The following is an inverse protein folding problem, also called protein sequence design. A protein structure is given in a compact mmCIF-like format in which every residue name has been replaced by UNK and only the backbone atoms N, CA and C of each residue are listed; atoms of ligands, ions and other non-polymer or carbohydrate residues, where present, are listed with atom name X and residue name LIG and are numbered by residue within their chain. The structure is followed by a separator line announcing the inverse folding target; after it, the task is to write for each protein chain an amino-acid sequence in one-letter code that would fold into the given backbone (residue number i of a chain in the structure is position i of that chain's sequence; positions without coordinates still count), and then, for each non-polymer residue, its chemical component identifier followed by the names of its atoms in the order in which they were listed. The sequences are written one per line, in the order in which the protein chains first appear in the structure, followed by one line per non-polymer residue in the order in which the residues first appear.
data_IF_837543243327
#
_entry.id   IF_837543243327
#
_cell.length_a   1.000
_cell.length_b   1.000
_cell.length_c   1.000
_cell.angle_alpha   90.00
_cell.angle_beta   90.00
_cell.angle_gamma   90.00
#
_symmetry.space_group_name_H-M   'P 1'
#
loop_
_entity.id
_entity.type
_entity.pdbx_description
1 polymer ?
#
# COMPACT_ATOMS: atom_id res chain seq x y z
N UNK A 1 -12.64 -15.53 -3.02
CA UNK A 1 -13.04 -13.86 -2.64
C UNK A 1 -11.83 -12.61 -3.57
N UNK A 2 -12.10 -12.67 -4.40
CA UNK A 2 -11.30 -11.31 -5.17
C UNK A 2 -11.90 -10.05 -5.49
N UNK A 3 -13.15 -9.22 -4.55
CA UNK A 3 -14.12 -8.10 -4.88
C UNK A 3 -13.45 -7.15 -4.23
N UNK A 4 -12.36 -7.16 -2.71
CA UNK A 4 -11.84 -6.53 -2.17
C UNK A 4 -10.67 -5.09 -3.36
N UNK A 5 -10.04 -6.28 -3.87
CA UNK A 5 -8.99 -5.56 -4.50
C UNK A 5 -9.77 -5.14 -6.07
N UNK A 6 -11.02 -5.43 -6.34
CA UNK A 6 -11.43 -5.21 -8.03
C UNK A 6 -11.81 -3.91 -7.36
N UNK A 7 -12.67 -3.61 -6.57
CA UNK A 7 -13.44 -2.28 -5.72
C UNK A 7 -12.62 -1.23 -5.11
N UNK A 8 -10.83 -1.45 -4.61
CA UNK A 8 -10.16 -0.42 -4.88
C UNK A 8 -9.63 -0.18 -5.95
N UNK A 9 -9.34 -1.10 -7.02
CA UNK A 9 -9.25 -0.32 -7.84
C UNK A 9 -9.71 0.22 -8.93
N UNK A 10 -11.41 -0.09 -8.67
CA UNK A 10 -12.48 0.88 -9.05
C UNK A 10 -12.50 2.28 -8.88
N UNK A 11 -12.05 2.45 -7.35
CA UNK A 11 -12.06 3.45 -6.65
C UNK A 11 -11.15 4.08 -7.12
N UNK A 12 -10.06 3.57 -7.47
CA UNK A 12 -8.57 4.71 -7.69
C UNK A 12 -8.39 4.67 -9.40
N UNK A 13 -9.28 4.56 -10.22
CA UNK A 13 -9.75 4.32 -11.64
C UNK A 13 -8.11 3.46 -11.84
N UNK A 14 -8.25 2.13 -11.43
CA UNK A 14 -7.19 1.54 -11.90
C UNK A 14 -7.72 0.23 -12.08
N UNK A 15 -8.64 0.05 -12.74
CA UNK A 15 -9.33 -1.11 -12.61
C UNK A 15 -8.97 -1.96 -14.15
N UNK A 16 -8.34 -1.19 -15.05
CA UNK A 16 -7.29 -1.50 -16.10
C UNK A 16 -6.13 -2.28 -15.77
N UNK A 17 -5.55 -2.60 -14.33
CA UNK A 17 -4.57 -3.34 -14.09
C UNK A 17 -5.12 -4.37 -13.41
N UNK A 18 -6.14 -4.79 -13.10
CA UNK A 18 -6.55 -5.89 -12.49
C UNK A 18 -6.73 -7.29 -12.88
N UNK A 19 -6.18 -7.56 -14.52
CA UNK A 19 -6.27 -8.47 -14.99
C UNK A 19 -4.36 -9.01 -14.75
N UNK A 20 -3.78 -7.58 -15.03
CA UNK A 20 -2.62 -8.17 -14.32
C UNK A 20 -1.86 -8.35 -12.42
N UNK A 21 -2.66 -7.74 -11.77
CA UNK A 21 -2.60 -8.13 -10.67
C UNK A 21 -3.16 -9.50 -10.13
N UNK A 22 -3.99 -9.68 -10.81
CA UNK A 22 -4.54 -11.39 -10.58
C UNK A 22 -3.41 -12.14 -11.16
N UNK A 23 -2.87 -12.43 -12.26
CA UNK A 23 -2.08 -12.72 -12.82
C UNK A 23 -0.80 -12.32 -12.04
N UNK A 24 -0.53 -11.94 -11.51
CA UNK A 24 0.79 -11.74 -10.67
C UNK A 24 -0.10 -12.19 -9.14
N UNK A 25 -1.06 -12.83 -9.17
CA UNK A 25 -1.17 -13.55 -7.95
C UNK A 25 -1.68 -12.47 -6.33
N UNK A 26 -1.94 -11.19 -6.95
CA UNK A 26 -2.59 -10.18 -6.28
C UNK A 26 -3.91 -9.96 -6.39
N UNK A 27 -4.23 -11.06 -5.10
CA UNK A 27 -5.66 -10.84 -5.17
C UNK A 27 -6.21 -10.64 -4.09
N UNK A 28 -5.51 -9.93 -2.78
CA UNK A 28 -5.83 -9.51 -1.79
C UNK A 28 -5.26 -8.35 -1.30
N UNK A 29 -5.61 -7.62 -0.47
CA UNK A 29 -5.16 -6.40 0.17
C UNK A 29 -3.54 -6.75 0.87
N UNK A 30 -3.08 -7.82 1.46
CA UNK A 30 -2.32 -8.12 2.02
C UNK A 30 -1.15 -8.70 1.14
N UNK A 31 -1.01 -8.98 -0.05
CA UNK A 31 -0.24 -8.95 -1.02
C UNK A 31 0.19 -7.63 -1.87
N UNK A 32 -0.68 -6.99 -2.37
CA UNK A 32 -0.80 -5.62 -2.87
C UNK A 32 0.13 -4.59 -1.63
N UNK A 33 -0.41 -5.16 -0.66
CA UNK A 33 0.50 -4.25 0.80
C UNK A 33 1.64 -4.52 0.76
N UNK A 34 2.32 -5.78 0.02
CA UNK A 34 3.56 -6.69 0.05
C UNK A 34 4.03 -6.37 -1.46
N UNK A 35 3.59 -5.62 -2.43
CA UNK A 35 4.09 -5.62 -3.71
C UNK A 35 5.10 -4.69 -3.38
N UNK A 36 6.18 -4.03 -4.20
CA UNK A 36 7.44 -3.25 -4.57
C UNK A 36 7.06 -3.04 -5.34
N UNK A 37 7.97 -1.12 -5.40
CA UNK A 37 7.91 -0.54 -6.68
C UNK A 37 8.84 -1.10 -7.47
N UNK A 38 9.60 -2.12 -7.66
CA UNK A 38 10.00 -2.89 -8.65
C UNK A 38 9.28 -4.02 -9.58
N UNK A 39 8.41 -4.56 -8.64
CA UNK A 39 7.50 -4.96 -9.13
C UNK A 39 6.57 -4.75 -9.54
N UNK A 40 6.22 -3.19 -9.05
CA UNK A 40 4.85 -2.50 -10.14
C UNK A 40 5.30 -1.59 -11.27
N UNK A 41 7.29 -1.90 -11.76
CA UNK A 41 7.55 -1.21 -12.37
C UNK A 41 7.42 -2.41 -13.45
N UNK A 42 7.72 -3.93 -13.43
CA UNK A 42 7.56 -4.80 -14.03
C UNK A 42 6.40 -5.01 -14.78
N UNK A 43 5.41 -4.63 -13.99
CA UNK A 43 4.04 -4.55 -14.21
C UNK A 43 3.31 -3.27 -15.32
N UNK A 44 4.49 -2.79 -15.36
CA UNK A 44 4.32 -1.56 -16.08
C UNK A 44 3.20 -0.32 -15.85
N UNK A 45 2.82 -0.48 -14.27
CA UNK A 45 2.13 0.70 -13.72
C UNK A 45 2.95 2.00 -13.85
N UNK A 46 2.26 2.73 -14.21
CA UNK A 46 2.89 4.39 -13.93
C UNK A 46 3.26 4.88 -13.01
N UNK A 47 4.38 5.50 -12.54
CA UNK A 47 4.27 6.06 -11.42
C UNK A 47 3.45 6.61 -10.46
N UNK A 48 3.08 7.85 -11.11
CA UNK A 48 1.46 8.95 -10.71
C UNK A 48 0.43 7.37 -10.32
N UNK A 49 0.47 6.25 -10.75
CA UNK A 49 -0.58 5.13 -10.18
C UNK A 49 -0.03 4.39 -8.96
N UNK A 50 1.15 4.35 -8.89
CA UNK A 50 2.00 4.36 -7.75
C UNK A 50 2.05 4.96 -6.78
N UNK A 51 1.86 6.19 -6.89
CA UNK A 51 1.80 6.99 -5.73
C UNK A 51 0.21 7.11 -5.35
N UNK A 52 -0.95 7.13 -6.10
CA UNK A 52 -1.98 6.58 -5.75
C UNK A 52 -2.59 5.23 -4.69
N UNK A 53 -1.65 4.07 -5.19
CA UNK A 53 -2.08 2.74 -4.46
C UNK A 53 -0.92 2.93 -3.01
N UNK A 54 0.04 3.49 -3.27
CA UNK A 54 1.00 3.74 -1.87
C UNK A 54 -0.31 5.10 -0.92
N UNK A 55 -1.03 5.66 -1.78
CA UNK A 55 -1.81 6.72 -0.82
C UNK A 55 -2.78 5.94 -0.01
N UNK A 56 -3.39 5.11 -0.69
CA UNK A 56 -4.53 4.13 -0.39
C UNK A 56 -4.01 3.38 0.77
N UNK A 57 -2.92 2.32 0.42
CA UNK A 57 -2.44 2.07 1.41
C UNK A 57 -2.00 2.65 2.90
N UNK A 58 -1.21 3.71 2.49
CA UNK A 58 -0.87 4.34 3.62
C UNK A 58 -2.30 4.90 4.69
N UNK A 59 -3.55 5.48 4.00
CA UNK A 59 -4.82 6.38 4.69
C UNK A 59 -4.92 4.70 5.27
N UNK A 60 -5.25 3.48 5.33
CA UNK A 60 -5.66 2.31 5.95
C UNK A 60 -4.94 1.65 6.82
N UNK A 61 -3.56 2.38 6.59
CA UNK A 61 -2.73 2.34 7.89
C UNK A 61 -2.34 3.39 8.45
N UNK A 62 -3.88 4.03 8.57
CA UNK A 62 -3.97 5.59 9.57
C UNK A 62 -3.06 6.58 9.23
N UNK A 63 -2.32 6.29 8.14
CA UNK A 63 -1.05 7.51 7.46
C UNK A 63 -1.51 8.97 7.48
N UNK A 64 -1.61 10.00 8.21
CA UNK A 64 -1.85 11.26 7.54
C UNK A 64 -2.21 11.72 6.19
N UNK A 65 -3.04 12.26 5.52
CA UNK A 65 -2.85 12.63 4.30
C UNK A 65 -1.96 14.51 4.33
N UNK A 66 -1.39 15.11 5.02
CA UNK A 66 -0.50 15.98 5.40
C UNK A 66 1.01 15.31 5.39
N UNK A 67 1.21 14.12 5.78
CA UNK A 67 2.52 13.86 5.68
C UNK A 67 2.66 13.42 4.37
N UNK A 68 4.39 13.64 4.08
CA UNK A 68 4.54 13.13 2.98
C UNK A 68 4.28 11.45 2.51
N UNK A 69 3.88 11.03 1.24
CA UNK A 69 3.70 9.96 1.05
C UNK A 69 4.87 8.93 0.94
N UNK A 70 4.41 7.99 2.30
CA UNK A 70 5.85 7.14 2.34
C UNK A 70 5.79 6.58 1.49
N UNK A 71 7.50 5.77 1.03
CA UNK A 71 7.83 4.89 0.01
C UNK A 71 7.07 3.92 0.07
N UNK A 72 7.27 2.85 -0.47
CA UNK A 72 6.95 1.41 -0.45
C UNK A 72 7.66 0.86 0.54
N UNK A 73 8.85 0.89 0.75
CA UNK A 73 9.64 -0.01 1.86
C UNK A 73 9.38 0.87 2.79
N UNK A 74 8.79 1.82 3.14
CA UNK A 74 8.15 2.45 4.68
C UNK A 74 6.96 2.34 4.95
N UNK A 75 6.26 1.75 4.23
CA UNK A 75 4.68 1.11 3.89
C UNK A 75 4.77 -0.23 4.75
N UNK A 76 6.32 -0.90 3.93
CA UNK A 76 6.28 -2.30 4.33
C UNK A 76 6.87 -2.48 5.89
N UNK A 77 7.91 -1.43 6.30
CA UNK A 77 8.31 -1.73 7.81
C UNK A 77 6.91 -1.61 8.29
N UNK A 78 5.88 -0.65 8.10
CA UNK A 78 4.73 -0.13 9.08
C UNK A 78 3.82 -1.39 9.30
N UNK A 79 3.68 -2.17 8.01
CA UNK A 79 2.51 -3.42 8.14
C UNK A 79 3.58 -4.37 8.82
N UNK A 80 4.54 -4.31 8.61
CA UNK A 80 5.42 -5.27 9.61
C UNK A 80 5.41 -4.71 11.18
N UNK A 81 5.25 -3.59 11.51
CA UNK A 81 5.27 -3.42 13.01
C UNK A 81 3.83 -3.61 13.79
N UNK A 82 2.78 -3.35 12.70
CA UNK A 82 1.04 -3.71 13.13
C UNK A 82 0.75 -4.63 13.43
N UNK A 83 1.63 -6.36 12.56
CA UNK A 83 1.14 -7.58 13.33
C UNK A 83 1.55 -7.68 14.87
N UNK A 84 2.37 -7.01 15.54
CA UNK A 84 2.95 -7.08 16.50
C UNK A 84 2.39 -6.63 17.56
N UNK A 85 1.52 -5.71 17.98
CA UNK A 85 0.90 -4.54 18.49
C UNK A 85 -0.49 -4.39 18.73
N UNK A 86 -1.54 -5.46 18.91
CA UNK A 86 -2.90 -5.42 19.44
C UNK A 86 -2.88 -5.13 20.70
N UNK A 87 -1.97 -3.98 21.58
CA UNK A 87 -2.15 -3.41 23.06
C UNK A 87 -1.63 -1.87 22.37
N UNK A 88 -2.91 -1.40 23.53
CA UNK A 88 -3.63 0.36 22.87
C UNK A 88 -2.32 0.96 23.86
N UNK A 89 -2.29 2.40 23.06
CA UNK A 89 -2.04 3.15 23.58
C UNK A 89 -1.78 4.65 22.80
N UNK A 90 -1.91 5.45 22.64
CA UNK A 90 -2.05 6.72 21.97
C UNK A 90 -0.03 7.06 21.36
N UNK A 91 -0.35 7.77 19.88
CA UNK A 91 0.73 8.71 19.31
C UNK A 91 2.14 9.02 19.66
N UNK A 92 2.68 7.59 18.80
CA UNK A 92 4.61 8.20 19.30
C UNK A 92 5.49 7.40 17.66
N UNK A 93 4.31 7.12 16.67
CA UNK A 93 5.35 6.18 15.55
C UNK A 93 6.14 7.07 14.68
N UNK A 94 6.06 8.08 15.12
CA UNK A 94 6.89 9.16 14.17
C UNK A 94 8.37 9.89 14.84
N UNK A 95 9.36 9.39 15.43
CA UNK A 95 10.75 9.39 15.52
C UNK A 95 11.00 8.17 14.20
N UNK A 96 11.47 8.74 13.11
CA UNK A 96 12.40 8.26 12.38
C UNK A 96 13.35 8.76 12.42
N UNK A 97 14.87 8.84 12.74
CA UNK A 97 15.97 9.07 12.35
C UNK A 97 16.25 9.62 10.84
N UNK A 98 15.93 10.83 10.49
CA UNK A 98 16.73 11.76 9.61
C UNK A 98 18.30 11.38 9.60
N UNK A 99 18.40 10.53 8.53
CA UNK A 99 20.48 10.60 8.24
C UNK A 99 20.73 11.73 7.20
#
# INVERSE_FOLDING_TARGET
MTAEIAEMLEDLDLKQYRSSFLQAGLDNWEALCKITDSELDVLGIRLGHRRKLQREVARRLLWPDFKPLPTTQELLLLLWHNEQGRAGGREDYFSLPCS
#
